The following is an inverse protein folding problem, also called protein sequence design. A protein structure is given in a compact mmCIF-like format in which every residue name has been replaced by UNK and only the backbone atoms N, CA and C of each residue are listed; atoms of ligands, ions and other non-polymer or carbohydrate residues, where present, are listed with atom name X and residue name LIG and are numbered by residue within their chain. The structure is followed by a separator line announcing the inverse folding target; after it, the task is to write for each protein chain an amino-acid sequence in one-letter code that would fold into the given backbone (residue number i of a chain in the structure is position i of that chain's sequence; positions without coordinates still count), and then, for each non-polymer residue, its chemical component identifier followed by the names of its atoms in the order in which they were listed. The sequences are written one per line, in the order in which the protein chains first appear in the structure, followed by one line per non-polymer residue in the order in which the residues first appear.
data_IF_972764958988
#
_entry.id   IF_972764958988
#
_cell.length_a   1.000
_cell.length_b   1.000
_cell.length_c   1.000
_cell.angle_alpha   90.00
_cell.angle_beta   90.00
_cell.angle_gamma   90.00
#
_symmetry.space_group_name_H-M   'P 1'
#
loop_
_entity.id
_entity.type
_entity.pdbx_description
1 polymer ?
#
# COMPACT_ATOMS: atom_id res chain seq x y z
N UNK A 1 -12.22 -0.06 -10.98
CA UNK A 1 -11.64 0.83 -10.47
C UNK A 1 -10.52 1.29 -11.63
N UNK A 2 -10.17 2.65 -11.24
CA UNK A 2 -9.70 3.68 -12.20
C UNK A 2 -8.24 3.82 -11.55
N UNK A 3 -7.61 3.28 -11.35
CA UNK A 3 -5.83 3.60 -10.95
C UNK A 3 -5.12 5.09 -11.31
N UNK A 4 -5.74 5.40 -12.21
CA UNK A 4 -5.13 6.71 -13.23
C UNK A 4 -5.97 7.83 -12.58
N UNK A 5 -6.78 8.06 -11.10
CA UNK A 5 -7.67 8.41 -9.62
C UNK A 5 -6.08 8.52 -8.93
N UNK A 6 -5.56 7.61 -9.03
CA UNK A 6 -4.68 7.98 -7.67
C UNK A 6 -3.37 8.47 -7.72
N UNK A 7 -2.86 9.14 -6.77
CA UNK A 7 -2.25 10.59 -6.54
C UNK A 7 -0.65 9.45 -7.19
N UNK A 8 0.26 9.99 -7.61
CA UNK A 8 1.51 9.31 -7.89
C UNK A 8 2.24 8.71 -6.89
N UNK A 9 1.95 9.25 -5.50
CA UNK A 9 2.90 8.62 -3.99
C UNK A 9 2.09 7.08 -4.08
N UNK A 10 0.84 7.17 -4.55
CA UNK A 10 -0.11 6.27 -3.78
C UNK A 10 -0.18 4.75 -5.52
N UNK A 11 0.72 5.26 -6.77
CA UNK A 11 1.14 4.61 -7.76
C UNK A 11 2.14 4.08 -7.11
N UNK A 12 3.36 4.77 -6.76
CA UNK A 12 4.73 4.53 -6.25
C UNK A 12 4.19 3.13 -5.42
N UNK A 13 3.56 3.42 -4.21
CA UNK A 13 3.93 2.38 -3.01
C UNK A 13 2.67 0.85 -3.56
N UNK A 14 1.94 1.19 -5.12
CA UNK A 14 1.53 -0.08 -5.03
C UNK A 14 2.68 -1.06 -5.73
N UNK A 15 3.67 -0.52 -6.76
CA UNK A 15 4.44 -0.99 -7.02
C UNK A 15 6.02 -1.41 -6.18
N UNK A 16 6.14 -0.71 -5.13
CA UNK A 16 6.99 -1.28 -4.14
C UNK A 16 5.86 -2.49 -3.58
N UNK A 17 4.87 -2.48 -3.19
CA UNK A 17 4.26 -3.96 -2.69
C UNK A 17 3.83 -5.04 -4.05
N UNK A 18 4.18 -4.52 -5.12
CA UNK A 18 3.83 -5.27 -6.13
C UNK A 18 4.73 -7.03 -6.13
N UNK A 19 5.93 -6.46 -5.36
CA UNK A 19 6.67 -7.91 -4.53
C UNK A 19 6.08 -8.94 -4.42
N UNK A 20 4.93 -8.85 -3.95
CA UNK A 20 3.95 -9.69 -3.00
C UNK A 20 4.32 -10.03 -1.29
N UNK A 21 5.53 -9.20 -0.89
CA UNK A 21 6.27 -8.80 0.94
C UNK A 21 4.85 -8.27 1.31
N UNK A 22 5.06 -8.38 2.61
CA UNK A 22 3.73 -7.46 3.39
C UNK A 22 5.14 -6.35 4.03
N UNK A 23 4.99 -5.44 3.90
CA UNK A 23 5.79 -4.14 4.49
C UNK A 23 5.15 -3.77 5.83
N UNK A 24 5.75 -2.57 6.34
CA UNK A 24 5.62 -2.08 7.23
C UNK A 24 5.79 -0.40 7.08
N UNK A 25 4.89 0.28 7.33
CA UNK A 25 4.85 1.53 6.60
C UNK A 25 6.17 2.25 6.68
N UNK A 26 7.12 1.99 7.48
CA UNK A 26 8.35 2.72 7.62
C UNK A 26 9.18 1.73 6.77
N UNK A 27 9.01 0.77 6.37
CA UNK A 27 9.61 -0.23 5.33
C UNK A 27 9.49 0.73 4.29
N UNK A 28 8.09 0.74 3.94
CA UNK A 28 7.12 1.53 2.57
C UNK A 28 8.49 3.07 2.74
N UNK A 29 8.36 3.67 3.63
CA UNK A 29 9.18 4.90 3.65
C UNK A 29 10.20 4.65 3.03
N UNK A 30 11.40 3.68 3.36
CA UNK A 30 12.48 3.56 3.26
C UNK A 30 12.55 3.04 1.40
N UNK A 31 11.72 2.03 0.96
CA UNK A 31 11.69 2.20 -0.17
C UNK A 31 11.47 2.67 -1.23
N UNK A 32 10.65 3.85 -1.01
CA UNK A 32 10.12 4.76 -1.98
C UNK A 32 10.32 6.15 -1.94
N UNK A 33 10.96 6.56 -0.57
CA UNK A 33 11.90 7.42 -0.04
C UNK A 33 11.40 8.78 -0.39
N UNK A 34 10.11 8.64 -0.35
CA UNK A 34 8.77 9.44 0.27
C UNK A 34 8.74 9.94 1.62
N UNK A 35 8.35 11.23 1.97
CA UNK A 35 8.24 11.91 3.77
C UNK A 35 7.35 10.52 4.22
N UNK A 36 7.19 10.39 4.95
CA UNK A 36 6.39 9.58 6.01
C UNK A 36 4.64 10.11 5.88
N UNK A 37 4.96 11.33 6.34
CA UNK A 37 2.50 12.00 5.98
C UNK A 37 2.38 11.56 4.35
N UNK A 38 3.30 11.52 3.04
CA UNK A 38 2.89 11.35 2.27
C UNK A 38 2.78 9.68 2.05
N UNK A 39 3.65 8.32 2.56
CA UNK A 39 3.32 7.48 2.10
C UNK A 39 1.62 7.46 3.24
N UNK A 40 1.80 7.93 4.59
CA UNK A 40 0.25 7.59 5.19
C UNK A 40 -0.49 8.13 4.08
N UNK A 41 -1.06 8.73 3.48
CA UNK A 41 -1.73 9.74 2.47
C UNK A 41 -2.15 8.36 1.77
N UNK A 42 -0.82 8.12 0.99
CA UNK A 42 -0.79 6.91 0.06
C UNK A 42 -2.12 5.74 0.32
N UNK A 43 -1.38 5.21 1.97
CA UNK A 43 -2.28 4.16 1.88
C UNK A 43 -3.26 4.82 2.68
N UNK A 44 -3.81 5.30 2.92
CA UNK A 44 -4.95 5.76 2.74
C UNK A 44 -5.59 5.86 2.01
N UNK A 45 -5.60 6.54 0.87
CA UNK A 45 -6.04 6.42 -0.72
C UNK A 45 -6.33 4.99 -1.09
N UNK A 46 -5.39 4.56 -1.23
CA UNK A 46 -5.52 3.23 -1.45
C UNK A 46 -6.39 2.33 -0.86
N UNK A 47 -6.32 2.38 0.81
CA UNK A 47 -7.71 1.68 1.56
C UNK A 47 -8.90 2.48 1.38
N UNK A 48 -9.08 2.87 1.06
CA UNK A 48 -10.51 3.87 0.14
C UNK A 48 -10.78 2.85 -1.16
N UNK A 49 -9.70 2.88 -2.08
CA UNK A 49 -9.78 2.38 -3.04
C UNK A 49 -9.75 0.63 -3.06
N UNK A 50 -9.96 -0.28 -1.69
CA UNK A 50 -9.83 -1.28 -1.71
C UNK A 50 -8.63 -1.93 -2.29
N UNK A 51 -7.98 -1.13 -2.28
CA UNK A 51 -6.16 -1.96 -3.08
C UNK A 51 -5.43 -2.34 -2.28
N UNK A 52 -5.42 -1.71 -0.98
CA UNK A 52 -4.74 -2.67 0.15
C UNK A 52 -4.91 -3.28 1.29
N UNK A 53 -4.45 -4.39 1.44
CA UNK A 53 -4.52 -5.43 2.64
C UNK A 53 -3.64 -4.85 3.69
N UNK A 54 -3.89 -4.97 5.36
CA UNK A 54 -3.60 -4.37 6.30
C UNK A 54 -3.68 -5.32 6.91
N UNK A 55 -2.41 -5.90 7.86
CA UNK A 55 -2.45 -6.70 9.07
C UNK A 55 -2.01 -6.61 9.42
N UNK A 56 -1.86 -7.11 10.83
CA UNK A 56 -1.25 -6.89 12.32
C UNK A 56 -0.05 -7.39 12.20
N UNK A 57 1.02 -6.82 12.79
CA UNK A 57 2.39 -7.12 13.17
C UNK A 57 2.70 -7.33 14.61
N UNK A 58 2.54 -9.04 15.12
CA UNK A 58 2.45 -9.05 16.43
C UNK A 58 4.05 -8.53 17.40
N UNK A 59 4.41 -8.91 16.68
CA UNK A 59 6.28 -8.25 17.21
C UNK A 59 5.91 -6.73 17.63
N UNK A 60 4.87 -6.26 17.02
CA UNK A 60 5.08 -4.99 17.51
C UNK A 60 3.44 -4.07 17.47
N UNK A 61 2.43 -4.60 18.24
CA UNK A 61 1.35 -4.05 17.43
C UNK A 61 1.04 -2.70 17.74
N UNK A 62 1.48 -1.85 17.34
CA UNK A 62 1.65 -0.50 16.74
C UNK A 62 2.05 -0.11 15.74
N UNK A 63 2.33 -1.51 14.84
CA UNK A 63 2.48 -1.50 13.21
C UNK A 63 1.70 -2.50 12.63
N UNK A 64 1.36 -2.33 11.51
CA UNK A 64 0.41 -2.63 10.42
C UNK A 64 1.20 -3.05 9.25
N UNK A 65 1.13 -3.96 8.71
CA UNK A 65 1.92 -5.03 7.82
C UNK A 65 0.88 -4.66 6.23
N UNK A 66 1.49 -3.89 5.60
CA UNK A 66 0.80 -3.71 4.30
C UNK A 66 0.76 -4.19 2.92
N UNK A 67 0.16 -5.11 2.26
CA UNK A 67 0.19 -5.29 0.89
C UNK A 67 -0.78 -5.13 -0.08
N UNK A 68 -1.01 -5.74 -1.31
CA UNK A 68 -1.61 -5.55 -2.29
C UNK A 68 -3.03 -6.17 -2.19
N UNK A 69 -4.09 -5.88 -2.38
CA UNK A 69 -5.73 -6.78 -2.22
C UNK A 69 -5.54 -7.67 -3.66
N UNK A 70 -5.05 -8.32 -3.60
CA UNK A 70 -4.69 -9.35 -5.21
C UNK A 70 -6.38 -9.78 -5.59
N UNK A 71 -7.08 -10.04 -4.62
CA UNK A 71 -8.62 -10.07 -5.47
C UNK A 71 -9.18 -8.67 -6.23
N UNK A 72 -9.07 -7.63 -5.48
CA UNK A 72 -9.24 -6.57 -6.68
C UNK A 72 -8.75 -6.43 -7.36
N UNK A 73 -7.02 -6.63 -7.94
CA UNK A 73 -6.17 -6.25 -8.77
C UNK A 73 -6.54 -7.36 -10.04
N UNK A 74 -7.07 -8.32 -9.56
CA UNK A 74 -7.16 -9.80 -10.67
C UNK A 74 -8.82 -9.64 -11.06
N UNK A 75 -9.63 -8.34 -10.38
CA UNK A 75 -11.18 -8.48 -11.23
C UNK A 75 -10.72 -7.32 -12.12
N UNK A 76 -9.57 -6.18 -11.82
CA UNK A 76 -9.26 -5.03 -12.41
C UNK A 76 -8.48 -5.61 -13.58
N UNK A 77 -7.80 -6.67 -13.53
CA UNK A 77 -7.07 -6.96 -14.57
C UNK A 77 -7.53 -8.15 -15.57
N UNK A 78 -8.73 -8.48 -15.52
CA UNK A 78 -9.55 -9.29 -15.95
C UNK A 78 -10.93 -8.70 -17.22
#
# INVERSE_FOLDING_TARGET
MNLDRLPPSAKLVIKVLESGSLLTQKEIINKTYLPARTVRYALTRLKEEKLLLERFYFPDARQSLYGLNATSLEVMTA
#
